data_IF_816800983940
#
_entry.id   IF_816800983940
#
_cell.length_a   1.000
_cell.length_b   1.000
_cell.length_c   1.000
_cell.angle_alpha   90.00
_cell.angle_beta   90.00
_cell.angle_gamma   90.00
#
_symmetry.space_group_name_H-M   'P 1'
#
loop_
_entity.id
_entity.type
_entity.pdbx_description
1 polymer ?
#
# COMPACT_ATOMS: atom_id res chain seq x y z
N UNK A 1 -6.54 27.18 31.68
CA UNK A 1 -7.49 26.29 31.18
C UNK A 1 -8.52 25.80 32.60
N UNK A 2 -9.56 25.86 32.33
CA UNK A 2 -10.62 25.38 33.38
C UNK A 2 -10.84 23.52 33.71
N UNK A 3 -11.76 23.24 35.08
CA UNK A 3 -11.34 21.84 35.03
C UNK A 3 -12.42 21.52 34.16
N UNK A 4 -13.37 22.50 33.93
CA UNK A 4 -14.39 21.79 33.06
C UNK A 4 -13.92 21.84 31.67
N UNK A 5 -13.23 23.05 30.83
CA UNK A 5 -12.38 22.77 29.82
C UNK A 5 -11.54 21.47 29.28
N UNK A 6 -10.81 20.96 30.50
CA UNK A 6 -10.51 20.08 29.84
C UNK A 6 -11.27 18.89 30.08
N UNK A 7 -12.07 18.92 30.88
CA UNK A 7 -13.09 17.66 30.88
C UNK A 7 -13.79 17.49 29.55
N UNK A 8 -14.22 17.98 28.99
CA UNK A 8 -14.97 18.66 27.55
C UNK A 8 -14.03 18.03 26.59
N UNK A 9 -12.90 18.63 26.54
CA UNK A 9 -11.77 18.21 25.76
C UNK A 9 -11.61 16.92 25.82
N UNK A 10 -11.59 16.11 26.79
CA UNK A 10 -11.34 14.98 26.98
C UNK A 10 -13.10 13.82 26.38
N UNK A 11 -13.60 14.39 27.00
CA UNK A 11 -15.19 13.86 26.46
C UNK A 11 -15.40 13.58 24.98
N UNK A 12 -14.89 14.75 24.60
CA UNK A 12 -14.69 15.21 22.96
C UNK A 12 -13.73 13.96 22.12
N UNK A 13 -12.71 13.85 23.14
CA UNK A 13 -11.67 12.78 22.37
C UNK A 13 -11.73 11.38 22.71
N UNK A 14 -12.75 11.33 23.86
CA UNK A 14 -13.12 9.88 24.30
C UNK A 14 -14.02 9.25 23.42
N UNK A 15 -15.31 10.27 22.89
CA UNK A 15 -16.38 10.07 21.85
C UNK A 15 -15.73 9.35 20.49
N UNK A 16 -15.03 10.96 20.19
CA UNK A 16 -13.99 10.66 18.43
C UNK A 16 -14.05 9.72 18.65
N UNK A 17 -12.78 9.12 19.50
CA UNK A 17 -11.90 7.81 19.74
C UNK A 17 -13.03 6.73 19.66
N UNK A 18 -14.30 6.52 20.18
CA UNK A 18 -15.33 5.87 19.82
C UNK A 18 -16.11 5.26 18.72
N UNK A 19 -16.34 6.83 18.27
CA UNK A 19 -16.54 6.82 16.75
C UNK A 19 -16.02 6.72 15.76
N UNK A 20 -14.44 6.36 15.85
CA UNK A 20 -13.84 5.92 14.65
C UNK A 20 -13.12 4.31 14.76
N UNK A 21 -13.56 3.76 15.84
CA UNK A 21 -14.10 2.73 15.89
C UNK A 21 -15.15 2.16 14.57
N UNK A 22 -16.39 2.62 14.64
CA UNK A 22 -17.97 2.71 14.08
C UNK A 22 -17.85 3.44 12.79
N UNK A 23 -16.65 3.34 12.19
CA UNK A 23 -16.55 3.83 10.42
C UNK A 23 -17.19 2.78 9.50
N UNK A 24 -18.13 2.73 9.20
CA UNK A 24 -19.23 1.54 8.80
C UNK A 24 -18.62 1.04 7.46
N UNK A 25 -18.24 -0.14 7.53
CA UNK A 25 -16.87 -1.17 6.55
C UNK A 25 -17.54 -0.95 5.02
N UNK A 26 -18.99 -0.65 4.75
CA UNK A 26 -19.16 0.07 3.60
C UNK A 26 -19.73 1.45 3.47
N UNK A 27 -19.26 2.70 2.29
CA UNK A 27 -19.79 3.79 2.59
C UNK A 27 -21.32 3.64 1.90
N UNK A 28 -21.85 4.82 2.35
CA UNK A 28 -23.32 4.47 1.40
C UNK A 28 -23.30 4.70 0.03
N UNK A 29 -24.40 4.20 -0.78
CA UNK A 29 -24.66 4.76 -1.81
C UNK A 29 -24.26 5.86 -2.68
N UNK A 30 -23.06 5.79 -3.78
CA UNK A 30 -22.62 7.17 -4.14
C UNK A 30 -21.83 8.17 -3.40
N UNK A 31 -21.47 7.62 -2.37
CA UNK A 31 -20.30 8.49 -0.90
C UNK A 31 -19.12 7.45 -1.51
N UNK A 32 -18.24 7.79 -2.00
CA UNK A 32 -16.18 7.46 -2.13
C UNK A 32 -15.72 8.01 -0.76
N UNK A 33 -14.89 6.88 -0.27
CA UNK A 33 -13.75 7.51 0.64
C UNK A 33 -12.16 7.18 0.07
N UNK A 34 -11.60 8.01 -0.01
CA UNK A 34 -10.35 8.44 -0.54
C UNK A 34 -9.06 7.92 0.73
N UNK A 35 -8.29 7.34 0.53
CA UNK A 35 -6.79 7.44 1.53
C UNK A 35 -6.20 8.66 0.59
N UNK A 36 -5.66 9.60 1.08
CA UNK A 36 -4.64 10.66 1.12
C UNK A 36 -3.44 10.57 1.84
N UNK A 37 -2.42 9.78 1.05
CA UNK A 37 -1.44 9.11 1.46
C UNK A 37 0.14 10.58 1.11
N UNK A 38 0.48 11.47 1.56
CA UNK A 38 1.23 12.26 1.99
C UNK A 38 2.52 12.06 2.39
N UNK A 39 3.51 12.54 1.56
CA UNK A 39 5.14 12.16 1.92
C UNK A 39 5.82 13.66 1.89
N UNK A 40 7.32 13.64 2.47
CA UNK A 40 7.87 14.37 2.73
C UNK A 40 8.27 15.62 1.59
N UNK A 41 7.61 16.11 0.73
CA UNK A 41 8.12 17.04 -0.45
C UNK A 41 7.00 18.11 -0.21
N UNK A 42 7.93 19.19 -0.65
CA UNK A 42 7.22 20.68 -0.33
C UNK A 42 6.67 20.83 -1.71
N UNK A 43 7.08 20.62 -2.90
CA UNK A 43 7.09 21.12 -4.21
C UNK A 43 5.64 20.53 -4.96
N UNK A 44 4.54 21.58 -4.94
CA UNK A 44 3.06 21.31 -5.52
C UNK A 44 2.08 20.69 -4.13
N UNK A 45 2.92 20.85 -3.05
CA UNK A 45 1.86 20.21 -2.11
C UNK A 45 1.02 21.56 -1.61
N UNK A 46 1.31 22.63 -1.59
CA UNK A 46 -0.35 23.82 -1.93
C UNK A 46 -0.91 23.54 -2.45
N UNK A 47 -0.73 23.53 -4.03
CA UNK A 47 -1.41 23.48 -5.19
C UNK A 47 -2.63 21.94 -5.40
N UNK A 48 -1.74 20.91 -4.86
CA UNK A 48 -2.48 19.58 -4.66
C UNK A 48 -3.47 19.55 -3.33
N UNK A 49 -2.80 20.22 -2.55
CA UNK A 49 -4.12 20.79 -1.11
C UNK A 49 -5.30 21.16 -1.28
N UNK A 50 -4.96 22.47 -2.29
CA UNK A 50 -5.78 23.21 -2.84
C UNK A 50 -7.36 22.44 -3.82
N UNK A 51 -6.63 21.71 -4.19
CA UNK A 51 -7.52 20.69 -5.27
C UNK A 51 -8.30 19.81 -4.49
N UNK A 52 -7.69 19.00 -3.61
CA UNK A 52 -8.62 18.03 -2.58
C UNK A 52 -9.80 18.95 -2.04
N UNK A 53 -9.02 20.13 -1.32
CA UNK A 53 -10.38 20.58 -0.63
C UNK A 53 -11.27 20.94 -1.59
N UNK A 54 -11.20 22.18 -2.54
CA UNK A 54 -12.11 21.78 -3.90
C UNK A 54 -12.66 20.92 -4.13
N UNK A 55 -12.44 19.84 -4.38
CA UNK A 55 -13.31 18.24 -5.07
C UNK A 55 -14.17 17.87 -3.54
N UNK A 56 -13.74 18.00 -2.67
CA UNK A 56 -14.02 17.45 -0.92
C UNK A 56 -15.36 18.66 -0.93
N UNK A 57 -15.03 20.17 -0.55
CA UNK A 57 -16.43 20.98 -1.04
C UNK A 57 -17.52 21.08 -2.32
N UNK A 58 -16.98 20.56 -3.56
CA UNK A 58 -18.03 20.07 -4.54
C UNK A 58 -19.07 18.64 -4.59
N UNK A 59 -18.28 17.66 -3.58
CA UNK A 59 -18.57 16.62 -3.68
C UNK A 59 -19.87 16.82 -1.90
N UNK A 60 -19.22 17.61 -1.14
CA UNK A 60 -19.51 17.33 0.01
C UNK A 60 -19.62 16.02 0.62
N UNK A 61 -20.78 16.12 1.17
CA UNK A 61 -20.86 14.59 2.28
C UNK A 61 -20.35 13.55 1.62
N UNK A 62 -20.88 13.38 0.09
CA UNK A 62 -20.68 12.53 -0.52
C UNK A 62 -19.00 11.51 -0.51
N UNK A 63 -17.96 12.47 -0.12
CA UNK A 63 -16.58 12.46 -0.62
C UNK A 63 -15.90 12.21 1.28
N UNK A 64 -15.24 11.43 1.49
CA UNK A 64 -14.72 11.27 2.92
C UNK A 64 -13.00 10.73 2.35
N UNK A 65 -12.59 11.40 3.22
CA UNK A 65 -10.73 11.66 3.46
C UNK A 65 -10.60 10.85 4.64
N UNK A 66 -9.39 9.83 4.58
CA UNK A 66 -8.68 9.54 5.74
C UNK A 66 -6.96 9.98 5.18
N UNK A 67 -6.37 10.27 5.93
CA UNK A 67 -5.21 10.83 5.46
C UNK A 67 -4.39 9.87 6.30
N UNK A 68 -3.01 9.42 5.71
CA UNK A 68 -2.02 8.81 6.05
C UNK A 68 -0.74 9.85 6.06
N UNK A 69 0.23 10.49 6.88
CA UNK A 69 1.67 11.29 6.82
C UNK A 69 2.97 10.10 6.85
N UNK A 70 3.46 9.53 5.90
CA UNK A 70 4.64 9.35 6.44
C UNK A 70 5.40 10.05 7.02
N UNK A 71 6.35 9.71 7.97
CA UNK A 71 6.97 10.02 8.99
C UNK A 71 8.35 11.48 8.42
N UNK A 72 8.24 11.87 7.59
CA UNK A 72 8.75 12.56 6.84
C UNK A 72 8.18 13.63 6.59
N UNK A 73 7.32 13.40 5.72
CA UNK A 73 5.58 14.24 5.78
C UNK A 73 5.25 15.04 7.07
N UNK A 74 5.32 13.93 8.19
CA UNK A 74 4.83 14.68 9.29
C UNK A 74 5.78 15.97 10.00
N UNK A 75 7.05 15.57 9.91
CA UNK A 75 8.58 16.60 9.84
C UNK A 75 7.94 17.40 9.04
N UNK A 76 7.62 17.54 7.63
CA UNK A 76 7.35 19.07 6.85
C UNK A 76 5.96 19.60 6.66
N UNK A 77 4.78 18.80 7.20
CA UNK A 77 3.54 19.67 7.12
C UNK A 77 2.57 19.71 8.83
N UNK A 78 2.39 20.24 8.85
CA UNK A 78 1.30 20.29 10.25
C UNK A 78 0.32 18.91 9.69
N UNK A 79 0.24 17.96 10.03
CA UNK A 79 -1.07 16.85 9.87
C UNK A 79 -2.19 17.49 10.37
N UNK A 80 -2.52 18.21 11.37
CA UNK A 80 -3.27 19.01 12.08
C UNK A 80 -4.23 19.74 11.20
N UNK A 81 -3.37 21.20 10.73
CA UNK A 81 -3.56 21.54 9.30
C UNK A 81 -4.29 21.09 8.44
N UNK A 82 -3.73 20.19 8.01
CA UNK A 82 -4.37 19.44 6.81
C UNK A 82 -5.61 18.29 7.08
N UNK A 83 -5.49 18.23 8.19
CA UNK A 83 -6.73 17.37 8.43
C UNK A 83 -7.86 18.16 8.81
N UNK A 84 -7.70 18.94 8.72
CA UNK A 84 -8.75 20.60 8.91
C UNK A 84 -9.05 21.21 7.51
N UNK A 85 -8.20 21.35 6.73
CA UNK A 85 -8.45 21.84 5.92
C UNK A 85 -9.29 20.90 4.86
N UNK A 86 -8.89 19.24 4.83
CA UNK A 86 -9.70 18.52 4.09
C UNK A 86 -10.75 17.76 5.21
N UNK A 87 -10.88 17.94 5.97
CA UNK A 87 -12.04 17.88 6.75
C UNK A 87 -11.95 15.97 6.90
N UNK A 88 -11.24 15.73 7.40
CA UNK A 88 -10.49 13.84 7.64
C UNK A 88 -11.60 13.75 8.66
N UNK A 89 -11.73 12.05 7.96
CA UNK A 89 -12.54 11.65 9.30
C UNK A 89 -11.27 10.94 9.88
N UNK A 90 -10.04 10.54 9.91
CA UNK A 90 -8.79 10.42 10.32
C UNK A 90 -7.38 10.48 10.05
N UNK A 91 -6.49 11.18 10.86
CA UNK A 91 -5.03 11.01 10.26
C UNK A 91 -4.62 9.70 11.31
N UNK A 92 -3.50 9.52 10.38
CA UNK A 92 -2.78 8.74 10.80
C UNK A 92 -1.05 9.20 10.23
N UNK A 93 -0.26 8.72 11.41
CA UNK A 93 0.90 9.59 11.00
C UNK A 93 1.93 7.99 11.31
N UNK A 94 2.72 7.85 10.36
CA UNK A 94 3.38 6.78 9.98
C UNK A 94 4.86 6.57 11.50
N UNK A 95 4.73 5.07 12.15
CA UNK A 95 5.75 4.89 13.61
C UNK A 95 4.38 5.76 14.32
N UNK A 96 3.96 6.41 14.64
CA UNK A 96 3.00 6.78 16.07
C UNK A 96 1.76 5.96 16.06
N UNK A 97 0.56 6.52 15.45
CA UNK A 97 -0.95 6.09 15.66
C UNK A 97 -1.30 4.89 14.57
N UNK A 98 -0.79 4.99 13.78
CA UNK A 98 -0.65 3.90 12.12
C UNK A 98 -0.42 2.72 12.15
N UNK A 99 0.50 2.44 13.07
CA UNK A 99 0.79 0.73 13.20
C UNK A 99 -0.05 -0.26 13.11
N UNK A 100 -0.19 -1.28 11.85
CA UNK A 100 -1.28 -1.71 11.67
C UNK A 100 -2.07 -1.27 10.63
N UNK A 101 -2.70 0.39 11.39
CA UNK A 101 -4.01 0.97 10.92
C UNK A 101 -4.25 1.32 9.16
N UNK A 102 -2.68 1.68 8.78
CA UNK A 102 -2.88 1.59 7.02
C UNK A 102 -3.63 0.78 6.21
N UNK A 103 -3.16 -0.28 6.40
CA UNK A 103 -4.01 -1.23 5.68
C UNK A 103 -5.03 -1.43 5.92
N UNK A 104 -5.65 -1.55 7.21
CA UNK A 104 -7.31 -1.09 7.63
C UNK A 104 -7.86 -0.24 7.17
N UNK A 105 -7.33 0.89 6.96
CA UNK A 105 -8.24 2.54 6.70
C UNK A 105 -8.08 1.66 5.14
N UNK A 106 -7.08 1.16 4.35
CA UNK A 106 -7.27 1.28 3.09
C UNK A 106 -8.14 0.08 2.64
N UNK A 107 -8.75 -0.48 3.44
CA UNK A 107 -9.78 -1.41 2.98
C UNK A 107 -11.02 -1.41 2.72
N UNK A 108 -11.56 0.10 3.36
CA UNK A 108 -12.10 0.89 3.60
C UNK A 108 -12.48 1.77 2.37
N UNK A 109 -11.44 1.92 1.68
CA UNK A 109 -11.18 3.41 0.63
C UNK A 109 -11.44 2.54 -0.47
N UNK A 110 -11.63 3.47 -1.71
CA UNK A 110 -12.28 3.17 -3.12
C UNK A 110 -10.78 3.67 -3.71
N UNK A 111 -10.24 4.68 -3.67
CA UNK A 111 -9.18 4.84 -4.08
C UNK A 111 -7.78 5.41 -3.13
N UNK A 112 -6.36 5.72 -3.92
CA UNK A 112 -5.39 6.24 -3.06
C UNK A 112 -5.25 7.54 -3.72
N UNK A 113 -4.95 8.45 -2.73
CA UNK A 113 -4.34 10.09 -3.44
C UNK A 113 -3.06 9.95 -3.07
N UNK A 114 -2.06 10.32 -3.92
CA UNK A 114 -0.81 10.87 -3.21
C UNK A 114 -0.24 12.29 -3.43
N UNK A 115 -0.99 13.21 -3.09
CA UNK A 115 -0.89 14.62 -3.33
C UNK A 115 0.45 15.17 -3.32
N UNK A 116 1.69 14.83 -2.43
CA UNK A 116 3.05 15.25 -2.69
C UNK A 116 3.89 13.48 -3.23
N UNK A 117 3.81 13.19 -4.38
CA UNK A 117 5.06 11.99 -4.41
C UNK A 117 6.31 12.64 -4.74
N UNK A 118 7.58 11.87 -3.70
CA UNK A 118 8.79 12.33 -3.63
C UNK A 118 9.48 11.36 -4.62
N UNK A 119 10.52 12.34 -4.94
CA UNK A 119 11.44 11.63 -5.11
C UNK A 119 12.07 9.77 -4.39
N UNK A 120 11.91 9.93 -3.02
CA UNK A 120 12.61 9.01 -2.18
C UNK A 120 11.29 8.16 -2.23
N UNK A 121 10.00 8.74 -2.20
CA UNK A 121 8.50 7.50 -1.77
C UNK A 121 8.68 6.62 -3.71
N UNK A 122 9.33 7.44 -4.88
CA UNK A 122 9.06 7.01 -6.26
C UNK A 122 10.15 5.80 -6.66
N UNK A 123 11.15 6.09 -5.90
CA UNK A 123 12.42 4.83 -5.92
C UNK A 123 12.11 3.38 -4.89
N UNK A 124 11.42 4.13 -4.26
CA UNK A 124 11.08 3.15 -3.31
C UNK A 124 10.04 1.91 -3.66
N UNK A 125 8.60 2.78 -4.20
CA UNK A 125 7.84 1.98 -5.44
C UNK A 125 8.51 1.47 -6.61
N UNK A 126 9.51 1.86 -7.06
CA UNK A 126 9.92 1.63 -8.28
C UNK A 126 10.78 0.07 -7.81
N UNK A 127 11.14 0.18 -6.67
CA UNK A 127 12.07 -0.85 -6.19
C UNK A 127 11.53 -2.26 -5.32
N UNK A 128 10.17 -1.60 -4.86
CA UNK A 128 9.57 -2.56 -3.79
C UNK A 128 9.81 -2.47 -2.70
N UNK A 129 10.40 -1.60 -2.16
CA UNK A 129 10.97 -1.30 -1.05
C UNK A 129 10.19 -1.09 -0.32
N UNK A 130 9.52 -1.91 0.94
CA UNK A 130 8.49 -1.60 1.25
C UNK A 130 8.57 -0.92 3.09
N UNK A 131 9.77 -0.22 3.11
CA UNK A 131 10.11 0.11 4.12
C UNK A 131 9.65 1.47 5.46
N UNK A 132 8.38 1.88 4.60
CA UNK A 132 7.90 2.64 5.40
C UNK A 132 6.14 2.70 4.76
N UNK A 133 5.17 3.00 5.90
CA UNK A 133 4.09 3.13 5.60
C UNK A 133 3.43 3.24 4.69
N UNK A 134 4.01 4.71 4.11
CA UNK A 134 3.22 4.84 2.25
C UNK A 134 3.73 4.22 1.64
N UNK A 135 5.16 3.25 1.63
CA UNK A 135 5.37 2.65 0.66
C UNK A 135 4.13 1.14 0.67
N UNK A 136 4.45 0.57 1.37
CA UNK A 136 3.59 -0.34 1.57
C UNK A 136 1.97 0.21 1.73
N UNK A 137 1.65 0.57 1.81
CA UNK A 137 0.55 1.27 1.89
C UNK A 137 0.20 1.42 0.38
N UNK A 138 0.69 1.91 -0.80
CA UNK A 138 0.78 2.11 -1.78
C UNK A 138 0.59 0.83 -2.85
N UNK A 139 1.73 0.15 -2.75
CA UNK A 139 2.07 -1.05 -3.04
C UNK A 139 0.71 -2.20 -2.61
N UNK A 140 -0.03 -2.09 -1.56
CA UNK A 140 -1.08 -2.76 -0.89
C UNK A 140 -2.68 -2.75 -1.63
N UNK A 141 -2.36 -0.96 -2.26
CA UNK A 141 -3.57 -0.47 -2.90
C UNK A 141 -3.70 -0.98 -4.22
N UNK A 142 -2.16 -1.19 -4.81
CA UNK A 142 -1.96 -1.33 -6.55
C UNK A 142 -2.33 -3.23 -6.29
N UNK A 143 -2.23 -3.67 -5.30
CA UNK A 143 -2.02 -5.60 -5.89
C UNK A 143 -3.80 -5.51 -5.44
N UNK A 144 -4.79 -4.46 -4.46
CA UNK A 144 -5.90 -4.54 -4.36
C UNK A 144 -6.72 -4.51 -5.81
N UNK A 145 -5.77 -3.70 -6.88
CA UNK A 145 -6.89 -3.16 -8.22
C UNK A 145 -7.63 -1.61 -7.46
N UNK A 146 -7.01 -1.19 -6.48
CA UNK A 146 -7.61 0.43 -6.30
C UNK A 146 -6.49 0.93 -7.34
N UNK A 147 -7.21 2.11 -7.63
CA UNK A 147 -6.49 3.51 -8.50
C UNK A 147 -5.74 4.18 -7.63
N UNK A 148 -4.28 4.42 -7.81
CA UNK A 148 -3.44 5.64 -7.22
C UNK A 148 -3.34 6.11 -8.18
N UNK A 149 -3.87 7.82 -7.80
CA UNK A 149 -3.37 9.02 -8.54
C UNK A 149 -1.98 9.99 -7.73
N UNK A 150 -1.17 10.17 -8.18
CA UNK A 150 -0.09 11.01 -7.56
C UNK A 150 0.64 12.06 -8.37
N UNK A 151 0.63 13.10 -7.19
CA UNK A 151 1.00 14.37 -7.91
C UNK A 151 2.67 14.51 -8.10
N UNK A 152 3.03 14.43 -9.68
CA UNK A 152 4.45 14.03 -9.80
C UNK A 152 5.58 15.21 -9.50
N UNK A 153 4.91 16.53 -8.96
CA UNK A 153 6.14 17.99 -8.75
C UNK A 153 7.30 17.58 -8.25
N UNK A 154 7.36 16.62 -6.65
CA UNK A 154 8.10 16.23 -6.05
C UNK A 154 8.63 15.12 -6.19
N UNK A 155 8.63 14.59 -7.35
CA UNK A 155 9.15 13.48 -7.75
C UNK A 155 10.11 13.83 -9.37
N UNK A 156 9.44 14.34 -10.33
CA UNK A 156 9.70 14.47 -11.35
C UNK A 156 11.38 16.14 -11.65
N UNK A 157 12.34 15.54 -11.95
CA UNK A 157 13.41 16.37 -11.23
C UNK A 157 13.10 17.57 -12.56
N UNK A 158 12.49 17.15 -13.26
CA UNK A 158 12.31 18.35 -14.60
C UNK A 158 11.36 19.18 -14.14
N UNK A 159 10.60 19.07 -12.73
CA UNK A 159 9.26 19.93 -12.91
C UNK A 159 9.40 21.63 -12.66
N UNK A 160 8.82 22.40 -12.93
CA UNK A 160 9.02 23.94 -12.42
C UNK A 160 9.28 24.08 -11.13
N UNK A 161 8.68 23.28 -10.36
CA UNK A 161 9.19 23.74 -8.81
C UNK A 161 10.98 23.38 -8.00
N UNK A 162 11.60 22.05 -9.18
CA UNK A 162 12.99 22.22 -9.02
C UNK A 162 13.84 22.99 -9.95
N UNK A 163 13.13 23.62 -11.13
CA UNK A 163 13.47 24.50 -11.59
C UNK A 163 13.84 25.72 -10.82
N UNK A 164 12.49 25.87 -10.05
CA UNK A 164 12.63 27.47 -9.10
C UNK A 164 13.84 27.29 -8.25
N UNK A 165 13.95 26.48 -7.56
CA UNK A 165 14.94 26.29 -6.27
C UNK A 165 16.46 26.12 -6.82
N UNK A 166 16.74 26.04 -8.64
CA UNK A 166 18.24 25.43 -8.90
C UNK A 166 18.34 24.40 -8.89
N UNK A 167 17.49 23.34 -8.30
CA UNK A 167 17.55 21.87 -8.59
C UNK A 167 17.86 21.14 -10.20
N UNK A 168 17.71 22.38 -10.85
CA UNK A 168 16.94 21.34 -12.30
C UNK A 168 18.09 21.13 -13.54
N UNK A 169 19.72 21.04 -12.50
CA UNK A 169 21.01 20.97 -13.54
C UNK A 169 21.63 19.78 -12.96
N UNK A 170 20.89 18.55 -12.75
CA UNK A 170 21.66 17.43 -12.57
C UNK A 170 21.85 16.95 -13.56
N UNK A 171 23.27 15.77 -13.15
CA UNK A 171 23.72 15.14 -14.52
C UNK A 171 22.95 14.32 -15.69
N UNK A 172 22.91 14.23 -16.58
CA UNK A 172 22.20 13.43 -17.35
C UNK A 172 21.72 12.23 -17.18
N UNK A 173 22.42 11.28 -16.84
CA UNK A 173 22.07 10.21 -16.35
C UNK A 173 21.71 10.02 -14.97
N UNK A 174 21.73 11.04 -14.22
CA UNK A 174 20.99 10.82 -12.94
C UNK A 174 19.38 11.23 -12.80
N UNK A 175 19.13 12.52 -13.75
CA UNK A 175 17.88 13.01 -14.39
C UNK A 175 17.32 11.46 -14.86
N UNK A 176 17.90 10.96 -15.63
CA UNK A 176 17.61 9.63 -16.64
C UNK A 176 16.26 8.74 -15.59
N UNK A 177 17.77 7.93 -14.36
CA UNK A 177 17.52 7.56 -13.29
C UNK A 177 16.28 7.66 -12.77
N UNK A 178 15.76 8.99 -12.33
CA UNK A 178 14.92 9.22 -11.42
C UNK A 178 13.59 9.37 -12.52
N UNK A 179 13.27 9.39 -14.06
CA UNK A 179 12.60 9.85 -14.46
C UNK A 179 12.35 7.96 -14.99
N UNK A 180 13.30 7.10 -14.85
CA UNK A 180 13.33 5.91 -14.73
C UNK A 180 12.07 5.19 -13.55
N UNK A 181 12.40 5.63 -12.22
CA UNK A 181 11.80 5.14 -11.51
C UNK A 181 10.25 5.75 -11.45
N UNK A 182 9.62 6.64 -12.49
CA UNK A 182 8.24 7.25 -12.17
C UNK A 182 7.47 6.52 -13.46
N UNK A 183 8.67 6.08 -14.92
CA UNK A 183 7.80 5.16 -15.88
C UNK A 183 7.28 3.48 -14.94
N UNK A 184 8.51 3.11 -13.97
CA UNK A 184 8.17 2.37 -13.58
C UNK A 184 7.09 1.81 -13.03
N UNK A 185 6.66 3.06 -11.86
CA UNK A 185 5.83 2.89 -10.70
C UNK A 185 4.50 3.42 -11.61
N UNK A 186 4.39 4.12 -12.97
CA UNK A 186 2.90 4.39 -13.83
C UNK A 186 2.78 3.07 -14.41
N UNK A 187 3.80 1.70 -14.71
CA UNK A 187 3.83 0.80 -15.34
C UNK A 187 3.47 0.07 -14.23
N UNK A 188 3.57 0.25 -13.16
CA UNK A 188 2.26 -0.66 -11.70
C UNK A 188 1.03 -0.25 -11.79
N UNK A 189 0.61 0.64 -12.19
CA UNK A 189 -0.64 1.32 -12.40
C UNK A 189 -0.58 2.70 -11.65
N UNK A 190 0.35 3.08 -11.57
CA UNK A 190 0.22 4.81 -10.76
C UNK A 190 -0.50 5.60 -11.65
N UNK A 191 -1.38 6.40 -11.77
CA UNK A 191 -1.28 7.62 -12.51
C UNK A 191 -0.98 8.78 -12.12
N UNK A 192 0.44 9.32 -12.60
CA UNK A 192 1.26 10.33 -12.58
C UNK A 192 0.13 11.80 -13.07
N UNK A 193 0.17 12.41 -12.50
CA UNK A 193 -0.55 13.67 -12.86
C UNK A 193 0.20 15.14 -11.84
N UNK A 194 0.23 16.28 -12.43
CA UNK A 194 0.31 17.69 -11.72
C UNK A 194 -0.14 17.85 -10.78
N UNK A 195 0.46 18.57 -10.08
CA UNK A 195 -0.50 18.66 -8.49
C UNK A 195 -1.80 19.26 -8.74
N UNK A 196 -2.03 20.69 -9.72
CA UNK A 196 -3.08 21.39 -10.00
C UNK A 196 -3.86 20.62 -10.82
N UNK A 197 -3.78 19.40 -11.08
CA UNK A 197 -4.12 18.53 -12.13
C UNK A 197 -5.43 17.40 -11.22
N UNK A 198 -4.59 17.40 -9.83
CA UNK A 198 -4.59 16.01 -9.17
C UNK A 198 -6.73 16.01 -9.00
N UNK A 199 -7.37 17.11 -8.24
CA UNK A 199 -8.42 17.12 -8.77
C UNK A 199 -9.38 16.53 -9.36
N UNK A 200 -9.29 17.08 -10.70
CA UNK A 200 -10.00 16.81 -11.73
C UNK A 200 -9.53 15.08 -12.20
N UNK A 201 -8.32 15.10 -11.97
CA UNK A 201 -8.30 13.20 -12.27
C UNK A 201 -9.03 12.78 -11.36
N UNK A 202 -9.02 12.76 -10.21
CA UNK A 202 -9.53 12.37 -9.09
C UNK A 202 -11.28 12.26 -9.15
N UNK A 203 -11.72 13.21 -9.98
CA UNK A 203 -12.98 13.79 -9.82
C UNK A 203 -13.56 13.11 -10.89
N UNK A 204 -12.98 12.48 -11.77
CA UNK A 204 -12.98 11.79 -13.40
C UNK A 204 -13.01 9.86 -12.51
N UNK A 205 -12.18 9.63 -11.95
CA UNK A 205 -11.77 8.48 -11.89
C UNK A 205 -12.84 7.99 -10.69
N UNK A 206 -13.69 8.91 -9.97
CA UNK A 206 -14.76 8.53 -8.88
C UNK A 206 -16.09 8.57 -9.81
N UNK A 207 -16.20 9.18 -10.93
CA UNK A 207 -17.07 9.28 -11.80
C UNK A 207 -17.42 8.01 -12.66
N UNK A 208 -16.42 7.39 -13.11
CA UNK A 208 -16.19 6.64 -14.33
C UNK A 208 -16.66 4.65 -13.48
N UNK A 209 -16.17 4.81 -12.05
CA UNK A 209 -16.71 3.88 -11.23
C UNK A 209 -18.06 3.85 -10.60
N UNK A 210 -18.67 5.09 -10.52
CA UNK A 210 -20.14 5.47 -10.63
C UNK A 210 -20.80 4.48 -11.58
N UNK A 211 -20.51 4.95 -12.56
CA UNK A 211 -21.25 4.15 -13.78
C UNK A 211 -21.02 3.20 -14.31
N UNK A 212 -19.98 2.15 -13.69
CA UNK A 212 -19.27 1.04 -14.29
C UNK A 212 -20.00 0.12 -13.56
N UNK A 213 -20.67 0.23 -12.21
CA UNK A 213 -21.43 -0.83 -11.36
C UNK A 213 -20.87 -2.16 -10.97
N UNK A 214 -19.54 -2.12 -11.42
CA UNK A 214 -19.01 -3.90 -11.53
C UNK A 214 -17.39 -3.48 -10.63
N UNK A 215 -17.28 -4.79 -9.58
CA UNK A 215 -16.30 -5.60 -9.04
C UNK A 215 -14.98 -5.42 -10.08
N UNK A 216 -13.58 -5.03 -9.79
CA UNK A 216 -12.84 -5.25 -10.64
C UNK A 216 -12.64 -6.03 -11.01
N UNK A 217 -12.99 -6.39 -12.62
CA UNK A 217 -12.29 -6.89 -13.46
C UNK A 217 -11.08 -7.84 -13.32
N UNK A 218 -10.50 -8.87 -13.77
CA UNK A 218 -9.07 -9.24 -13.47
C UNK A 218 -8.63 -8.74 -14.89
N UNK A 219 -7.80 -8.03 -14.59
CA UNK A 219 -6.82 -7.66 -15.59
C UNK A 219 -6.71 -8.52 -17.14
N UNK A 220 -7.65 -8.29 -18.13
CA UNK A 220 -7.32 -9.12 -19.53
C UNK A 220 -5.98 -8.96 -19.83
N UNK A 221 -5.04 -9.76 -19.92
CA UNK A 221 -3.96 -9.90 -20.32
C UNK A 221 -3.31 -9.01 -21.54
N UNK A 222 -2.94 -7.83 -21.90
CA UNK A 222 -2.36 -7.02 -22.67
C UNK A 222 -1.04 -8.08 -23.83
N UNK A 223 -1.98 -8.05 -24.88
CA UNK A 223 -0.51 -8.98 -25.42
C UNK A 223 0.63 -8.47 -25.66
N UNK A 224 1.18 -7.31 -25.15
CA UNK A 224 1.97 -6.66 -25.41
C UNK A 224 2.51 -6.02 -23.96
N UNK A 225 2.58 -7.50 -23.08
CA UNK A 225 3.72 -7.08 -21.98
C UNK A 225 5.20 -7.29 -22.52
N UNK A 226 5.90 -5.66 -22.39
CA UNK A 226 7.26 -5.79 -22.43
C UNK A 226 8.30 -6.98 -21.95
N UNK A 227 8.49 -7.79 -22.54
CA UNK A 227 9.62 -8.95 -22.55
C UNK A 227 10.63 -8.19 -21.26
N UNK A 228 10.56 -9.29 -20.47
CA UNK A 228 10.93 -8.63 -18.94
C UNK A 228 12.48 -8.47 -19.38
N UNK A 229 13.68 -7.28 -18.82
CA UNK A 229 14.80 -7.34 -19.42
C UNK A 229 15.67 -8.55 -18.57
N UNK A 230 14.74 -9.29 -17.48
CA UNK A 230 15.39 -10.32 -16.68
C UNK A 230 14.98 -11.61 -17.60
N UNK A 231 16.30 -11.64 -18.43
CA UNK A 231 16.08 -13.01 -18.74
C UNK A 231 16.97 -14.05 -17.65
N UNK A 232 16.40 -14.69 -17.49
CA UNK A 232 16.46 -15.60 -16.48
C UNK A 232 17.84 -16.67 -16.91
N UNK A 233 18.78 -16.40 -16.34
CA UNK A 233 20.55 -17.16 -17.14
C UNK A 233 19.95 -18.46 -17.68
N UNK A 234 20.06 -19.20 -18.71
CA UNK A 234 19.87 -20.22 -19.56
C UNK A 234 20.00 -21.57 -18.99
N UNK A 235 20.61 -21.22 -17.98
CA UNK A 235 21.23 -22.41 -16.96
C UNK A 235 20.17 -23.16 -16.28
N UNK A 236 18.92 -21.93 -15.72
CA UNK A 236 18.13 -22.71 -15.06
C UNK A 236 17.25 -23.15 -15.75
N UNK A 237 16.79 -23.51 -17.06
CA UNK A 237 15.80 -23.89 -18.59
C UNK A 237 16.49 -25.53 -18.38
N UNK A 238 18.07 -25.46 -18.00
CA UNK A 238 18.79 -26.93 -18.35
C UNK A 238 18.16 -27.73 -16.79
N UNK A 239 17.72 -27.72 -15.92
CA UNK A 239 17.17 -28.52 -14.89
C UNK A 239 16.20 -29.77 -15.55
N UNK A 240 16.75 -30.67 -15.65
CA UNK A 240 15.97 -31.94 -16.65
C UNK A 240 14.73 -31.96 -15.21
N UNK A 241 13.21 -32.04 -15.91
CA UNK A 241 12.93 -32.28 -15.54
C UNK A 241 12.11 -33.59 -14.53
N UNK A 242 12.24 -33.87 -13.48
CA UNK A 242 12.41 -34.08 -12.08
C UNK A 242 11.71 -35.34 -12.50
N UNK A 243 12.04 -36.62 -13.63
CA UNK A 243 11.12 -37.35 -13.88
C UNK A 243 10.41 -38.23 -12.76
N UNK A 244 8.81 -38.62 -13.17
CA UNK A 244 8.39 -38.87 -11.33
C UNK A 244 9.16 -40.23 -11.38
N UNK A 245 10.31 -40.49 -10.66
CA UNK A 245 10.65 -42.04 -9.87
C UNK A 245 9.70 -42.45 -8.52
N UNK A 246 9.04 -43.00 -8.87
CA UNK A 246 8.14 -43.45 -7.93
C UNK A 246 9.34 -44.44 -7.12
N UNK A 247 9.64 -44.28 -5.99
CA UNK A 247 9.91 -45.29 -5.10
C UNK A 247 10.90 -44.73 -4.52
N UNK A 248 9.99 -45.00 -3.04
CA UNK A 248 10.12 -44.34 -1.41
C UNK A 248 10.40 -42.56 -1.70
N UNK A 249 9.50 -41.91 -1.60
CA UNK A 249 9.76 -40.35 -1.34
C UNK A 249 9.66 -40.94 0.56
N UNK A 250 10.84 -40.51 0.96
CA UNK A 250 11.47 -40.32 2.24
C UNK A 250 11.87 -39.16 2.67
N UNK A 251 11.03 -37.68 2.38
CA UNK A 251 10.80 -36.66 2.81
C UNK A 251 9.29 -36.42 2.87
N UNK A 252 9.11 -36.20 4.60
CA UNK A 252 7.93 -35.56 5.54
C UNK A 252 7.81 -34.04 5.62
N UNK A 253 6.80 -33.88 5.07
CA UNK A 253 6.90 -32.25 4.99
C UNK A 253 5.61 -32.01 5.71
N UNK A 254 5.33 -30.55 6.10
CA UNK A 254 4.44 -30.11 7.31
C UNK A 254 2.92 -30.56 6.87
N UNK A 255 2.73 -30.47 5.02
CA UNK A 255 1.19 -30.91 4.59
C UNK A 255 0.52 -32.68 5.04
N UNK A 256 1.90 -33.28 4.88
CA UNK A 256 1.98 -34.58 5.27
C UNK A 256 1.93 -34.91 6.70
N UNK A 257 1.87 -34.42 7.89
CA UNK A 257 2.00 -34.39 9.11
C UNK A 257 0.58 -34.77 9.73
N UNK A 258 -0.48 -34.28 9.02
CA UNK A 258 -1.54 -34.31 9.25
C UNK A 258 -2.16 -35.97 9.48
N UNK A 259 -1.83 -36.22 8.25
CA UNK A 259 -1.97 -37.83 8.18
C UNK A 259 -1.20 -38.96 8.74
N UNK A 260 0.18 -38.56 9.86
CA UNK A 260 0.89 -38.77 10.28
C UNK A 260 0.55 -39.60 11.46
N UNK A 261 -0.09 -38.12 12.50
CA UNK A 261 -0.48 -38.21 14.01
C UNK A 261 -1.70 -39.37 14.09
N UNK A 262 -1.28 -39.91 14.93
CA UNK A 262 -2.57 -40.71 15.58
C UNK A 262 -3.44 -39.43 16.99
N UNK A 263 -4.89 -39.96 17.01
CA UNK A 263 -5.61 -39.30 17.51
C UNK A 263 -4.87 -39.04 19.25
N UNK A 264 -3.59 -39.70 19.38
CA UNK A 264 -2.95 -39.25 21.05
C UNK A 264 -2.42 -38.27 20.66
N UNK A 265 -2.01 -37.58 19.44
CA UNK A 265 -0.55 -36.76 19.42
C UNK A 265 0.42 -37.62 19.56
N UNK A 266 1.03 -38.47 18.51
CA UNK A 266 2.05 -39.51 18.17
C UNK A 266 1.89 -39.09 17.23
N UNK A 267 3.30 -39.16 16.33
CA UNK A 267 3.77 -38.87 14.70
C UNK A 267 4.26 -40.40 14.25
N UNK A 268 4.16 -40.96 14.00
CA UNK A 268 5.21 -42.53 13.22
C UNK A 268 5.88 -42.05 11.82
N UNK A 269 6.76 -42.34 12.22
CA UNK A 269 8.01 -41.67 11.19
C UNK A 269 8.56 -42.84 10.36
N UNK A 270 8.26 -43.36 9.13
CA UNK A 270 9.00 -44.67 8.97
C UNK A 270 10.81 -44.32 8.81
N UNK A 271 11.43 -45.44 8.75
CA UNK A 271 12.71 -45.38 9.42
C UNK A 271 13.40 -45.45 8.34
N UNK A 272 14.24 -43.83 8.49
CA UNK A 272 14.74 -43.47 7.36
C UNK A 272 14.39 -42.32 6.64
N UNK A 273 12.93 -42.05 7.31
CA UNK A 273 12.08 -40.55 6.42
C UNK A 273 12.91 -38.95 7.18
N UNK A 274 13.16 -38.18 6.20
CA UNK A 274 13.90 -37.02 6.29
C UNK A 274 12.77 -36.03 6.86
N UNK A 275 12.67 -35.42 8.15
CA UNK A 275 11.35 -34.71 8.42
C UNK A 275 11.96 -32.98 8.24
N UNK A 276 11.38 -32.24 6.81
CA UNK A 276 11.80 -30.75 7.01
C UNK A 276 11.63 -30.28 8.52
N UNK A 277 12.58 -28.93 8.49
CA UNK A 277 12.42 -28.71 9.75
C UNK A 277 10.98 -28.00 9.97
N UNK A 278 10.38 -27.16 9.07
CA UNK A 278 8.95 -27.17 9.28
C UNK A 278 8.09 -27.83 9.77
N UNK A 279 8.25 -29.11 9.49
CA UNK A 279 7.69 -29.99 10.12
C UNK A 279 7.76 -30.58 11.63
N UNK A 280 9.20 -30.40 11.51
CA UNK A 280 9.83 -30.41 13.19
C UNK A 280 9.13 -29.43 14.11
N UNK A 281 9.00 -28.17 13.64
CA UNK A 281 8.34 -27.10 14.34
C UNK A 281 7.12 -27.34 14.55
N UNK A 282 6.20 -27.86 13.52
CA UNK A 282 4.71 -28.24 14.12
C UNK A 282 4.48 -28.96 14.64
N UNK A 283 5.41 -30.19 14.64
CA UNK A 283 5.41 -31.29 15.92
C UNK A 283 5.57 -31.11 17.55
N UNK A 284 6.60 -30.03 17.35
CA UNK A 284 6.92 -29.14 18.98
C UNK A 284 6.26 -28.30 19.32
N UNK A 285 5.66 -27.70 18.35
CA UNK A 285 4.41 -26.33 18.59
C UNK A 285 3.22 -27.59 19.18
N UNK A 286 2.81 -28.36 18.34
CA UNK A 286 1.68 -29.53 19.33
C UNK A 286 1.92 -30.36 19.98
N UNK A 287 3.33 -30.40 20.54
CA UNK A 287 3.10 -30.66 21.85
C UNK A 287 3.62 -32.92 21.22
N UNK A 288 3.40 -33.07 20.06
CA UNK A 288 3.18 -34.47 19.76
C UNK A 288 4.48 -35.70 19.73
N UNK A 289 4.45 -36.55 20.05
CA UNK A 289 4.98 -37.71 20.31
C UNK A 289 5.70 -38.19 19.22
N UNK A 290 7.13 -38.10 18.96
CA UNK A 290 7.57 -38.92 17.45
C UNK A 290 7.95 -40.00 17.52
N UNK A 291 7.59 -41.24 17.11
CA UNK A 291 7.56 -42.97 17.11
C UNK A 291 8.38 -42.59 15.91
N UNK A 292 9.09 -43.82 15.63
CA UNK A 292 10.40 -44.61 14.49
C UNK A 292 9.11 -45.86 14.24
N UNK A 293 8.51 -46.14 13.31
CA UNK A 293 7.71 -47.09 12.86
C UNK A 293 8.83 -47.71 11.73
#
# INVERSE_FOLDING_TARGET
MTGEELVNRIVEEVLRRLNRAQVPASPPPGHRRILVVVTGGTIGARAALEELARLKKERGVGLEYFILFSRSAAAIHDPEKWGRELQVVDVLIEGENSRGRGTEVLKLCDLVVVPVLTRATAARLASLLLDSAAAEVLVDALMRGLPVVAASDAADPTSEGFARLGMNRGRPALVQALKDNLEIIAGYGVTLVPARELGSVVAEMIGRRADSGTAPQPLVRSKNVPKSPYQLPAVLSSVPAVEQRSERRMVITRAELAALVNNKGVVRIPRGALVTPLAWDVIRDAGWQVEEA
#
